data_IF_902554719026
#
_entry.id   IF_902554719026
#
_cell.length_a   1.000
_cell.length_b   1.000
_cell.length_c   1.000
_cell.angle_alpha   90.00
_cell.angle_beta   90.00
_cell.angle_gamma   90.00
#
_symmetry.space_group_name_H-M   'P 1'
#
loop_
_entity.id
_entity.type
_entity.pdbx_description
1 polymer ?
#
# COMPACT_ATOMS: atom_id res chain seq x y z
N UNK A 1 6.28 -13.25 -19.06
CA UNK A 1 5.76 -13.25 -17.64
C UNK A 1 4.27 -14.35 -17.97
N UNK A 2 4.23 -15.23 -16.67
CA UNK A 2 3.64 -16.42 -16.14
C UNK A 2 2.28 -15.63 -15.95
N UNK A 3 0.93 -15.40 -16.08
CA UNK A 3 -0.07 -15.41 -15.58
C UNK A 3 -0.38 -15.76 -13.95
N UNK A 4 0.26 -17.10 -13.76
CA UNK A 4 0.50 -17.40 -12.32
C UNK A 4 1.07 -16.51 -11.76
N UNK A 5 2.28 -15.81 -12.18
CA UNK A 5 3.09 -14.83 -10.94
C UNK A 5 2.28 -13.03 -10.38
N UNK A 6 1.76 -13.14 -11.49
CA UNK A 6 0.23 -12.16 -11.03
C UNK A 6 -0.04 -12.45 -10.11
N UNK A 7 -1.26 -13.91 -10.29
CA UNK A 7 -1.90 -14.43 -9.44
C UNK A 7 -1.20 -14.44 -7.89
N UNK A 8 0.12 -15.05 -8.03
CA UNK A 8 0.21 -15.08 -6.93
C UNK A 8 0.60 -13.71 -5.77
N UNK A 9 1.28 -12.58 -6.70
CA UNK A 9 0.94 -11.57 -5.67
C UNK A 9 -0.31 -10.91 -5.18
N UNK A 10 -1.35 -11.45 -6.44
CA UNK A 10 -2.35 -10.94 -5.66
C UNK A 10 -3.38 -11.60 -4.61
N UNK A 11 -2.91 -12.76 -4.66
CA UNK A 11 -3.03 -13.66 -3.63
C UNK A 11 -2.67 -13.38 -2.05
N UNK A 12 -0.81 -13.31 -1.95
CA UNK A 12 -0.44 -12.36 -1.76
C UNK A 12 -0.61 -11.19 -0.53
N UNK A 13 -0.99 -9.71 -1.41
CA UNK A 13 -1.64 -8.93 -1.12
C UNK A 13 -3.21 -8.84 -0.54
N UNK A 14 -3.87 -9.49 -1.37
CA UNK A 14 -5.27 -9.92 -0.38
C UNK A 14 -4.96 -10.60 1.11
N UNK A 15 -4.29 -11.73 1.38
CA UNK A 15 -4.08 -12.33 2.69
C UNK A 15 -3.18 -11.34 3.50
N UNK A 16 -2.34 -10.32 3.25
CA UNK A 16 -1.73 -8.83 3.85
C UNK A 16 -2.94 -8.38 4.04
N UNK A 17 -3.72 -8.28 3.21
CA UNK A 17 -4.92 -6.98 3.89
C UNK A 17 -6.20 -7.72 4.36
N UNK A 18 -6.12 -8.98 4.89
CA UNK A 18 -7.16 -9.76 5.28
C UNK A 18 -8.38 -9.75 4.92
N UNK A 19 -8.37 -9.43 3.36
CA UNK A 19 -9.63 -9.72 2.91
C UNK A 19 -10.12 -11.53 2.40
N UNK A 20 -11.43 -11.62 2.44
CA UNK A 20 -11.30 -12.77 2.05
C UNK A 20 -11.79 -12.68 -0.11
N UNK A 21 -11.76 -13.71 -0.51
CA UNK A 21 -12.10 -13.53 -1.84
C UNK A 21 -13.28 -12.98 -2.25
N UNK A 22 -14.17 -13.55 -0.96
CA UNK A 22 -15.59 -12.55 -1.51
C UNK A 22 -15.85 -11.22 -1.21
N UNK A 23 -14.83 -11.02 -0.18
CA UNK A 23 -14.52 -9.17 0.08
C UNK A 23 -14.36 -8.62 -0.97
N UNK A 24 -13.30 -9.16 -1.77
CA UNK A 24 -12.43 -8.26 -2.10
C UNK A 24 -13.52 -8.39 -4.10
N UNK A 25 -14.41 -9.57 -4.29
CA UNK A 25 -15.52 -9.62 -5.46
C UNK A 25 -16.68 -8.87 -5.04
N UNK A 26 -17.06 -8.36 -4.01
CA UNK A 26 -18.36 -7.37 -3.34
C UNK A 26 -16.89 -6.57 -4.10
N UNK A 27 -16.62 -5.89 -3.76
CA UNK A 27 -15.98 -4.22 -3.71
C UNK A 27 -15.52 -4.18 -5.04
N UNK A 28 -14.93 -5.18 -6.34
CA UNK A 28 -14.59 -4.87 -7.56
C UNK A 28 -15.85 -4.85 -8.28
N UNK A 29 -17.12 -5.30 -8.00
CA UNK A 29 -18.74 -6.25 -8.71
C UNK A 29 -18.18 -7.07 -9.28
N UNK A 30 -17.63 -8.28 -8.97
CA UNK A 30 -17.38 -9.48 -9.66
C UNK A 30 -17.65 -10.74 -8.91
N UNK A 31 -17.72 -12.09 -9.24
CA UNK A 31 -18.01 -13.20 -8.77
C UNK A 31 -16.50 -13.74 -7.94
N UNK A 32 -17.04 -13.86 -6.92
CA UNK A 32 -15.70 -14.54 -6.13
C UNK A 32 -14.52 -15.64 -6.86
N UNK A 33 -15.26 -16.48 -8.00
CA UNK A 33 -14.64 -16.84 -8.99
C UNK A 33 -14.04 -16.94 -9.99
N UNK A 34 -14.13 -15.52 -10.55
CA UNK A 34 -13.62 -14.57 -11.12
C UNK A 34 -11.90 -14.17 -10.20
N UNK A 35 -12.25 -13.41 -9.09
CA UNK A 35 -11.04 -13.18 -8.09
C UNK A 35 -10.14 -14.48 -7.74
N UNK A 36 -10.79 -15.74 -7.63
CA UNK A 36 -9.78 -16.45 -7.62
C UNK A 36 -9.02 -17.46 -8.56
N UNK A 37 -9.98 -17.41 -10.08
CA UNK A 37 -9.15 -17.53 -11.33
C UNK A 37 -8.15 -16.34 -11.53
N UNK A 38 -8.10 -15.43 -11.46
CA UNK A 38 -6.87 -14.47 -10.98
C UNK A 38 -5.79 -14.76 -10.51
N UNK A 39 -6.35 -15.33 -8.91
CA UNK A 39 -4.92 -15.41 -7.96
C UNK A 39 -4.71 -16.82 -8.60
N UNK A 40 -5.13 -17.78 -8.99
CA UNK A 40 -4.31 -18.81 -9.78
C UNK A 40 -4.19 -18.87 -10.91
N UNK A 41 -4.06 -17.79 -11.81
CA UNK A 41 -3.53 -17.39 -12.61
C UNK A 41 -3.72 -18.12 -14.11
N UNK A 42 -5.66 -18.85 -14.05
CA UNK A 42 -6.28 -19.31 -14.92
C UNK A 42 -6.89 -18.63 -15.76
N UNK A 43 -6.13 -17.37 -16.32
CA UNK A 43 -6.80 -16.51 -17.01
C UNK A 43 -5.98 -16.42 -18.40
N UNK A 44 -6.47 -16.61 -19.41
CA UNK A 44 -5.56 -16.05 -20.28
C UNK A 44 -5.12 -15.06 -21.04
N UNK A 45 -6.06 -14.27 -20.55
CA UNK A 45 -6.24 -12.52 -20.70
C UNK A 45 -6.81 -12.05 -19.88
N UNK A 46 -5.96 -11.76 -19.02
CA UNK A 46 -6.20 -10.67 -17.87
C UNK A 46 -6.78 -9.28 -18.50
N UNK A 47 -7.79 -9.15 -18.19
CA UNK A 47 -8.69 -7.56 -18.49
C UNK A 47 -7.91 -6.78 -17.92
N UNK A 48 -7.23 -5.37 -17.91
CA UNK A 48 -6.68 -4.88 -16.94
C UNK A 48 -7.78 -4.05 -16.40
N UNK A 49 -9.09 -2.90 -16.93
CA UNK A 49 -10.53 -2.82 -16.18
C UNK A 49 -10.07 -3.76 -14.61
N UNK A 50 -10.20 -4.84 -14.40
CA UNK A 50 -10.44 -5.54 -13.61
C UNK A 50 -9.38 -6.16 -12.29
N UNK A 51 -8.11 -5.97 -13.12
CA UNK A 51 -6.84 -6.05 -12.47
C UNK A 51 -6.50 -4.81 -11.70
N UNK A 52 -7.18 -3.72 -12.23
CA UNK A 52 -6.80 -2.32 -11.81
C UNK A 52 -7.52 -2.11 -10.75
N UNK A 53 -8.79 -2.77 -10.71
CA UNK A 53 -9.82 -2.38 -9.47
C UNK A 53 -9.71 -3.07 -8.47
N UNK A 54 -8.95 -4.73 -8.59
CA UNK A 54 -8.88 -5.62 -7.76
C UNK A 54 -7.27 -4.58 -6.87
N UNK A 55 -6.60 -4.30 -7.81
CA UNK A 55 -5.56 -3.87 -7.12
C UNK A 55 -5.65 -1.82 -6.54
N UNK A 56 -6.95 -1.62 -6.72
CA UNK A 56 -7.48 -0.62 -5.76
C UNK A 56 -7.84 -0.97 -4.56
N UNK A 57 -8.76 -2.39 -4.69
CA UNK A 57 -9.35 -2.72 -3.53
C UNK A 57 -8.37 -3.15 -2.81
N UNK A 58 -6.97 -3.63 -3.28
CA UNK A 58 -5.86 -4.18 -1.83
C UNK A 58 -4.74 -3.41 -1.60
N UNK A 59 -5.20 -2.16 -2.45
CA UNK A 59 -4.47 -0.85 -1.88
C UNK A 59 -2.84 -0.69 -2.36
N UNK A 60 -2.87 -1.73 -3.69
CA UNK A 60 -1.37 -2.04 -3.90
C UNK A 60 -1.21 -1.47 -5.86
N UNK A 61 0.41 -1.24 -6.38
CA UNK A 61 0.34 -0.47 -7.65
C UNK A 61 -0.14 -1.70 -8.42
N UNK A 62 -1.39 -1.70 -9.83
CA UNK A 62 -1.11 -3.05 -11.03
C UNK A 62 -0.15 -2.95 -11.48
N UNK A 63 1.06 -2.35 -11.78
CA UNK A 63 2.38 -2.28 -11.90
C UNK A 63 3.17 -3.36 -11.63
N UNK A 64 3.20 -3.20 -10.13
CA UNK A 64 3.55 -4.01 -9.02
C UNK A 64 2.78 -5.65 -8.90
N UNK A 65 1.51 -5.65 -9.63
CA UNK A 65 1.14 -7.07 -10.21
C UNK A 65 1.22 -7.34 -11.24
N UNK A 66 1.35 -6.81 -12.35
CA UNK A 66 1.62 -7.46 -13.83
C UNK A 66 3.69 -7.83 -13.12
N UNK A 67 3.92 -7.05 -12.58
CA UNK A 67 5.55 -7.41 -13.04
C UNK A 67 6.72 -5.87 -13.15
N UNK A 68 5.60 -5.01 -14.12
CA UNK A 68 6.25 -3.75 -14.80
C UNK A 68 7.02 -3.14 -13.61
N UNK A 69 8.80 -3.58 -13.89
CA UNK A 69 9.19 -2.38 -13.56
C UNK A 69 9.85 -1.07 -14.03
N UNK A 70 8.50 -0.33 -13.74
CA UNK A 70 8.38 0.65 -14.71
C UNK A 70 8.28 1.39 -12.99
N UNK A 71 9.60 1.94 -12.94
CA UNK A 71 9.58 2.79 -11.42
C UNK A 71 9.31 3.83 -11.97
N UNK A 72 8.36 4.50 -11.00
CA UNK A 72 8.13 6.13 -10.41
C UNK A 72 6.41 5.64 -9.30
N UNK A 73 7.55 5.23 -8.17
CA UNK A 73 7.89 6.19 -6.93
C UNK A 73 9.26 6.20 -6.72
N UNK A 74 9.73 6.94 -6.21
CA UNK A 74 11.43 7.39 -6.09
C UNK A 74 11.65 6.29 -5.19
N UNK A 75 12.61 5.13 -5.12
CA UNK A 75 12.83 3.46 -4.48
C UNK A 75 13.00 4.36 -3.07
N UNK A 76 12.71 5.50 -2.42
CA UNK A 76 12.88 5.89 -1.26
C UNK A 76 11.25 5.60 -0.26
N UNK A 77 10.04 5.32 -0.34
CA UNK A 77 9.13 5.08 -0.20
C UNK A 77 8.45 3.92 -0.66
N UNK A 78 9.44 2.94 -0.58
CA UNK A 78 8.58 1.30 -0.39
C UNK A 78 8.84 1.00 0.91
N UNK A 79 7.86 0.62 1.72
CA UNK A 79 8.04 -0.71 2.98
C UNK A 79 8.90 -1.45 3.07
N UNK A 80 10.34 -1.35 3.43
CA UNK A 80 10.69 -2.35 3.56
C UNK A 80 10.74 -3.37 4.63
N UNK A 81 9.76 -3.09 5.25
CA UNK A 81 9.58 -4.11 6.52
C UNK A 81 7.82 -4.04 6.52
N UNK A 82 7.37 -5.03 7.15
CA UNK A 82 5.94 -5.14 7.42
C UNK A 82 5.64 -3.86 8.35
N UNK A 83 5.99 -3.40 9.26
CA UNK A 83 6.14 -2.41 10.31
C UNK A 83 6.00 -0.90 9.43
N UNK A 84 6.67 -0.92 8.54
CA UNK A 84 7.15 0.25 7.36
C UNK A 84 6.02 0.37 6.86
N UNK A 85 5.25 -0.86 6.19
CA UNK A 85 4.29 -1.03 5.22
C UNK A 85 2.97 -0.48 6.00
N UNK A 86 2.71 -1.34 7.48
CA UNK A 86 1.48 -0.59 8.55
C UNK A 86 1.49 0.86 8.38
N UNK A 87 2.44 1.47 8.61
CA UNK A 87 3.06 2.98 8.87
C UNK A 87 2.24 3.77 7.71
N UNK A 88 2.66 3.25 6.06
CA UNK A 88 2.39 3.63 4.89
C UNK A 88 0.39 3.77 4.58
N UNK A 89 0.67 2.64 5.24
CA UNK A 89 -1.00 2.34 5.02
C UNK A 89 -1.71 2.55 6.00
N UNK A 90 -1.19 2.98 7.31
CA UNK A 90 -1.92 4.36 8.02
C UNK A 90 -2.23 5.68 7.33
N UNK A 91 -0.69 6.32 7.12
CA UNK A 91 -0.79 7.49 6.22
C UNK A 91 -1.26 7.69 4.98
N UNK A 92 -1.66 6.90 4.09
CA UNK A 92 -2.68 6.85 2.96
C UNK A 92 -4.20 6.78 3.32
N UNK A 93 -4.55 6.56 4.78
CA UNK A 93 -5.88 6.43 5.45
C UNK A 93 -5.85 7.85 5.74
N UNK A 94 -5.03 8.79 6.47
CA UNK A 94 -4.89 9.83 6.94
C UNK A 94 -5.54 10.99 5.86
N UNK A 95 -5.30 10.40 4.20
CA UNK A 95 -5.43 11.61 3.50
C UNK A 95 -6.95 11.86 3.34
N UNK A 96 -7.83 10.47 3.77
CA UNK A 96 -9.61 11.13 4.06
C UNK A 96 -9.58 12.27 4.45
N UNK A 97 -8.82 12.94 5.95
CA UNK A 97 -9.16 13.57 6.59
C UNK A 97 -8.85 15.06 6.54
N UNK A 98 -9.35 16.10 6.83
CA UNK A 98 -9.79 17.30 6.10
C UNK A 98 -8.20 17.87 6.44
N UNK A 99 -7.38 18.71 5.66
CA UNK A 99 -6.11 19.29 5.63
C UNK A 99 -6.06 19.40 7.46
N UNK A 100 -6.84 19.94 8.09
CA UNK A 100 -6.89 20.62 9.60
C UNK A 100 -6.59 19.63 10.49
N UNK A 101 -6.67 17.90 10.40
CA UNK A 101 -7.25 17.47 11.39
C UNK A 101 -6.06 16.55 10.77
N UNK A 102 -5.42 15.89 9.64
CA UNK A 102 -3.48 15.89 8.58
C UNK A 102 -2.84 16.62 9.35
N UNK A 103 -2.79 17.88 9.86
CA UNK A 103 -1.94 18.50 10.41
C UNK A 103 -1.66 18.01 11.71
N UNK A 104 -2.90 17.99 12.75
CA UNK A 104 -2.65 17.51 13.91
C UNK A 104 -1.92 16.20 14.10
N UNK A 105 -2.27 15.19 12.94
CA UNK A 105 -2.00 13.95 13.32
C UNK A 105 -0.44 13.76 12.46
N UNK A 106 0.32 14.81 11.96
CA UNK A 106 1.56 14.94 11.99
C UNK A 106 2.32 15.74 13.41
N UNK A 107 1.49 17.09 13.47
CA UNK A 107 2.00 17.41 14.48
C UNK A 107 2.33 16.35 15.95
N UNK A 108 1.79 15.16 16.08
CA UNK A 108 1.79 14.43 16.98
C UNK A 108 2.71 13.45 16.68
N UNK A 109 2.72 12.67 15.74
CA UNK A 109 4.07 11.87 14.87
C UNK A 109 5.34 12.49 15.54
N UNK A 110 5.42 13.74 14.96
CA UNK A 110 6.69 14.56 15.41
C UNK A 110 7.39 14.86 16.35
N UNK A 111 6.09 15.07 17.26
CA UNK A 111 6.87 15.47 19.05
C UNK A 111 6.71 13.81 19.24
N UNK A 112 6.28 12.95 19.33
CA UNK A 112 6.25 11.58 19.24
C UNK A 112 7.69 10.89 19.36
N UNK A 113 8.61 11.51 17.54
CA UNK A 113 9.78 11.54 17.49
C UNK A 113 10.52 12.24 18.15
N UNK A 114 10.22 13.34 18.32
CA UNK A 114 11.29 14.15 19.41
C UNK A 114 11.30 13.58 20.23
N UNK A 115 10.35 13.31 21.12
CA UNK A 115 10.49 12.56 22.70
C UNK A 115 11.48 11.58 22.62
N UNK A 116 11.86 10.80 21.65
CA UNK A 116 12.28 9.51 21.38
C UNK A 116 13.98 9.88 21.29
N UNK A 117 14.25 10.57 20.60
CA UNK A 117 15.12 11.11 19.90
C UNK A 117 15.82 11.87 21.58
N UNK A 118 15.27 12.59 22.08
CA UNK A 118 15.67 13.23 23.38
C UNK A 118 15.86 12.71 23.90
N UNK A 119 15.20 11.17 24.38
CA UNK A 119 15.72 10.23 25.28
C UNK A 119 16.89 9.16 25.03
N UNK A 120 16.89 9.30 23.62
CA UNK A 120 18.27 8.47 23.22
C UNK A 120 19.62 9.82 23.41
N UNK A 121 19.09 10.71 23.44
CA UNK A 121 20.47 12.05 23.53
C UNK A 121 20.85 12.21 22.01
N UNK A 122 20.41 12.25 21.30
CA UNK A 122 20.52 12.38 19.72
C UNK A 122 19.55 14.05 19.68
N UNK A 123 20.37 15.24 19.30
CA UNK A 123 19.76 15.76 19.23
C UNK A 123 19.85 16.68 17.88
N UNK A 124 18.25 16.41 17.67
CA UNK A 124 17.85 16.87 15.79
C UNK A 124 18.96 18.42 15.37
N UNK A 125 19.69 18.71 15.03
CA UNK A 125 20.63 19.85 14.64
C UNK A 125 19.67 20.38 13.42
N UNK A 126 18.10 19.99 12.65
CA UNK A 126 17.95 20.29 11.59
C UNK A 126 17.37 21.32 11.59
N UNK A 127 17.06 21.88 13.11
CA UNK A 127 15.92 23.68 13.04
C UNK A 127 17.50 24.42 13.00
N UNK A 128 18.53 25.06 11.88
CA UNK A 128 19.38 25.60 11.38
C UNK A 128 18.19 26.72 10.52
N UNK A 129 17.62 27.70 10.63
CA UNK A 129 17.04 28.69 9.75
C UNK A 129 17.92 28.71 8.77
N UNK A 130 16.84 28.42 7.61
CA UNK A 130 17.63 28.72 6.08
C UNK A 130 17.51 30.16 6.42
N UNK A 131 18.64 30.66 6.15
CA UNK A 131 19.06 31.95 5.41
C UNK A 131 18.45 32.50 4.20
#
# INVERSE_FOLDING_TARGET
MENREIGKRMKLAREQSGLTLQAVADRVGVAASTVQRYEAGGIEKLKLPVLNAIADVLGVDPGWLTGSETACAPADNVAQTGEERKLLMLCRRAEQLPPEKRQKIIDIFESTIDTYLDALGIKDDSDAPSK
#
